data_IF_267190950569
#
_entry.id   IF_267190950569
#
_cell.length_a   1.000
_cell.length_b   1.000
_cell.length_c   1.000
_cell.angle_alpha   90.00
_cell.angle_beta   90.00
_cell.angle_gamma   90.00
#
_symmetry.space_group_name_H-M   'P 1'
#
loop_
_entity.id
_entity.type
_entity.pdbx_description
1 polymer ?
#
# COMPACT_ATOMS: atom_id res chain seq x y z
N UNK A 1 57.63 -5.98 24.93
CA UNK A 1 57.82 -7.17 24.11
C UNK A 1 56.30 -6.98 24.00
N UNK A 2 55.68 -6.98 22.89
CA UNK A 2 53.95 -6.35 22.83
C UNK A 2 53.34 -7.77 22.34
N UNK A 3 52.41 -7.55 22.60
CA UNK A 3 51.06 -8.52 22.35
C UNK A 3 49.68 -7.87 22.26
N UNK A 4 49.40 -7.58 20.92
CA UNK A 4 48.68 -6.49 20.92
C UNK A 4 47.26 -7.75 21.08
N UNK A 5 46.30 -6.84 21.61
CA UNK A 5 44.73 -7.02 21.78
C UNK A 5 44.28 -7.40 20.21
N UNK A 6 43.95 -8.72 20.01
CA UNK A 6 42.74 -8.36 18.92
C UNK A 6 41.70 -8.30 18.41
N UNK A 7 41.05 -7.14 18.59
CA UNK A 7 39.31 -6.86 18.36
C UNK A 7 39.16 -7.40 17.38
N UNK A 8 38.32 -8.62 17.53
CA UNK A 8 37.96 -8.66 16.23
C UNK A 8 36.53 -8.08 16.07
N UNK A 9 36.84 -6.89 14.89
CA UNK A 9 35.36 -6.25 14.59
C UNK A 9 34.41 -7.87 13.94
N UNK A 10 33.43 -7.96 14.12
CA UNK A 10 32.26 -8.51 13.46
C UNK A 10 31.85 -7.61 12.98
N UNK A 11 31.98 -7.45 11.30
CA UNK A 11 31.28 -7.01 10.23
C UNK A 11 30.16 -7.45 10.13
N UNK A 12 28.64 -7.14 10.56
CA UNK A 12 27.59 -7.44 10.68
C UNK A 12 27.45 -6.95 8.90
N UNK A 13 27.32 -8.13 8.58
CA UNK A 13 27.38 -7.55 6.98
C UNK A 13 25.20 -7.54 7.17
N UNK A 14 25.25 -6.31 6.54
CA UNK A 14 23.73 -5.64 6.48
C UNK A 14 23.36 -5.96 4.99
N UNK A 15 22.63 -7.48 5.22
CA UNK A 15 22.09 -7.61 4.10
C UNK A 15 21.17 -6.78 3.39
N UNK A 16 21.06 -6.48 2.00
CA UNK A 16 19.74 -5.66 1.88
C UNK A 16 18.46 -6.60 1.82
N UNK A 17 17.59 -5.91 3.14
CA UNK A 17 16.21 -6.57 3.65
C UNK A 17 15.76 -5.95 1.84
N UNK A 18 15.46 -7.41 1.47
CA UNK A 18 14.30 -6.87 -0.04
C UNK A 18 12.79 -6.56 0.04
N UNK A 19 12.86 -5.42 0.80
CA UNK A 19 11.45 -5.23 0.35
C UNK A 19 11.05 -4.64 -0.68
N UNK A 20 9.88 -4.84 -0.75
CA UNK A 20 9.14 -4.08 -2.20
C UNK A 20 9.00 -2.58 -2.19
N UNK A 21 9.71 -2.12 -2.81
CA UNK A 21 9.16 -0.73 -3.04
C UNK A 21 8.33 -0.01 -2.61
N UNK A 22 7.80 1.19 -2.46
CA UNK A 22 6.65 1.98 -1.78
C UNK A 22 6.03 1.64 -3.50
N UNK A 23 4.17 1.95 -2.89
CA UNK A 23 2.86 1.57 -3.43
C UNK A 23 2.56 2.96 -3.72
N UNK A 24 2.68 3.16 -5.48
CA UNK A 24 1.89 4.39 -5.67
C UNK A 24 0.77 4.40 -6.13
N UNK A 25 -0.41 4.83 -5.78
CA UNK A 25 -1.48 5.30 -5.95
C UNK A 25 -2.11 6.22 -6.87
N UNK A 26 -2.89 5.94 -8.34
CA UNK A 26 -3.18 7.50 -8.85
C UNK A 26 -4.66 7.35 -9.31
N UNK A 27 -4.74 8.41 -8.44
CA UNK A 27 -6.78 8.39 -8.55
C UNK A 27 -6.57 9.71 -9.64
N UNK A 28 -7.37 9.21 -10.83
CA UNK A 28 -7.58 9.60 -11.90
C UNK A 28 -8.74 10.03 -11.87
N UNK A 29 -10.08 10.26 -10.93
CA UNK A 29 -11.29 10.61 -10.78
C UNK A 29 -11.54 11.71 -9.83
N UNK A 30 -12.38 12.14 -9.92
CA UNK A 30 -13.14 13.88 -9.05
C UNK A 30 -13.80 13.17 -7.76
N UNK A 31 -13.15 11.91 -7.62
CA UNK A 31 -13.48 11.60 -6.15
C UNK A 31 -12.40 11.15 -5.15
N UNK A 32 -12.72 11.15 -4.20
CA UNK A 32 -12.18 10.63 -2.96
C UNK A 32 -11.94 9.58 -2.73
N UNK A 33 -10.89 8.98 -2.39
CA UNK A 33 -10.86 7.77 -2.02
C UNK A 33 -10.21 7.20 -0.94
N UNK A 34 -10.11 5.92 -0.17
CA UNK A 34 -10.08 5.57 0.87
C UNK A 34 -9.87 3.68 1.13
N UNK A 35 -9.00 3.08 1.60
CA UNK A 35 -9.18 1.96 1.60
C UNK A 35 -9.00 1.48 3.49
N UNK A 36 -9.56 -0.15 3.24
CA UNK A 36 -9.41 -0.64 4.56
C UNK A 36 -8.67 -1.84 4.52
N UNK A 37 -8.54 -2.99 5.18
CA UNK A 37 -8.04 -4.24 5.28
C UNK A 37 -8.31 -5.11 6.60
N UNK A 38 -9.09 -6.32 6.47
CA UNK A 38 -9.21 -7.24 7.71
C UNK A 38 -8.18 -7.10 8.82
N UNK A 39 -7.21 -6.31 8.84
CA UNK A 39 -6.36 -6.33 9.77
C UNK A 39 -6.06 -4.53 10.36
N UNK A 40 -7.16 -3.56 9.19
CA UNK A 40 -6.54 -2.24 9.30
C UNK A 40 -7.92 -1.55 9.64
N UNK A 41 -8.19 -0.89 10.14
CA UNK A 41 -9.65 -0.04 9.98
C UNK A 41 -9.61 1.01 8.74
N UNK A 42 -10.45 1.89 8.42
CA UNK A 42 -10.28 2.70 7.34
C UNK A 42 -9.29 3.53 7.28
N UNK A 43 -8.45 3.75 6.06
CA UNK A 43 -7.33 4.64 6.07
C UNK A 43 -7.50 6.06 6.27
N UNK A 44 -8.01 6.45 6.54
CA UNK A 44 -8.83 7.93 7.00
C UNK A 44 -8.51 8.07 8.66
N UNK A 45 -8.25 6.88 9.36
CA UNK A 45 -8.06 7.10 10.76
C UNK A 45 -6.23 7.88 10.87
N UNK A 46 -5.50 7.66 9.85
CA UNK A 46 -4.13 8.30 9.30
C UNK A 46 -4.53 10.03 8.89
N UNK A 47 -6.18 10.64 9.29
CA UNK A 47 -5.92 11.44 9.07
C UNK A 47 -5.63 11.77 7.24
N UNK A 48 -5.29 13.17 6.51
CA UNK A 48 -4.89 13.97 5.20
C UNK A 48 -4.43 12.53 4.45
N UNK A 49 -3.11 11.76 4.90
CA UNK A 49 -2.73 10.49 4.64
C UNK A 49 -2.91 9.48 4.20
N UNK A 50 -4.17 9.13 4.68
CA UNK A 50 -4.68 7.97 4.60
C UNK A 50 -6.15 8.42 3.46
N UNK A 51 -6.17 9.57 3.02
CA UNK A 51 -7.25 9.66 1.91
C UNK A 51 -6.69 10.53 0.69
N UNK A 52 -6.95 9.34 -0.08
CA UNK A 52 -6.60 10.11 -1.70
C UNK A 52 -7.40 10.63 -2.40
N UNK A 53 -7.12 12.44 -2.39
CA UNK A 53 -7.62 13.12 -3.43
C UNK A 53 -7.87 13.13 -4.50
N UNK A 54 -8.78 13.53 -5.03
CA UNK A 54 -9.25 13.84 -6.40
C UNK A 54 -7.91 13.89 -7.31
N UNK A 55 -7.87 13.71 -8.36
CA UNK A 55 -6.78 13.72 -9.45
C UNK A 55 -5.15 13.60 -8.63
N UNK A 56 -5.18 13.29 -8.01
CA UNK A 56 -3.78 12.75 -6.92
C UNK A 56 -3.49 11.82 -6.86
N UNK A 57 -2.02 11.53 -6.31
CA UNK A 57 -1.27 10.15 -6.45
C UNK A 57 -1.38 10.19 -4.68
N UNK A 58 -0.79 9.29 -4.43
CA UNK A 58 -0.44 8.79 -2.72
C UNK A 58 0.69 7.87 -2.71
N UNK A 59 1.50 7.82 -2.38
CA UNK A 59 2.61 6.89 -1.86
C UNK A 59 2.05 6.29 -0.53
N UNK A 60 2.19 4.88 -1.15
CA UNK A 60 2.18 4.31 0.13
C UNK A 60 3.83 3.53 0.92
N UNK A 61 4.20 3.71 1.66
CA UNK A 61 5.73 3.17 2.41
C UNK A 61 5.32 1.82 2.17
N UNK A 62 6.74 1.05 2.41
CA UNK A 62 6.45 -0.58 3.17
C UNK A 62 6.34 -0.71 4.03
N UNK A 63 6.62 -0.27 5.11
CA UNK A 63 6.12 -0.04 6.37
C UNK A 63 5.04 -0.40 6.55
N UNK A 64 3.76 0.45 5.79
CA UNK A 64 2.62 0.45 6.03
C UNK A 64 2.23 -0.86 5.37
N UNK A 65 2.68 -1.76 4.62
CA UNK A 65 2.25 -2.47 4.17
C UNK A 65 2.74 -3.81 5.78
N UNK A 66 3.81 -3.97 6.11
CA UNK A 66 5.07 -4.90 6.64
C UNK A 66 3.88 -4.92 7.77
N UNK A 67 3.20 -3.59 8.53
CA UNK A 67 2.31 -3.60 9.63
C UNK A 67 0.85 -3.96 9.82
N UNK A 68 0.60 -3.68 8.31
CA UNK A 68 -1.03 -4.20 8.13
C UNK A 68 -0.97 -5.05 7.15
N UNK A 69 -0.24 -5.58 6.44
CA UNK A 69 -0.56 -6.98 5.51
C UNK A 69 1.35 -7.66 5.27
N UNK A 70 1.76 -8.26 6.44
CA UNK A 70 2.69 -8.82 6.76
C UNK A 70 2.94 -9.93 5.84
N UNK A 71 1.88 -10.68 4.84
CA UNK A 71 2.15 -11.34 3.94
C UNK A 71 1.26 -11.06 2.91
N UNK A 72 0.36 -11.61 2.37
CA UNK A 72 -0.95 -11.50 1.36
C UNK A 72 -2.16 -10.91 2.16
N UNK A 73 -2.42 -9.81 1.43
CA UNK A 73 -3.88 -9.40 2.16
C UNK A 73 -4.79 -8.70 0.99
N UNK A 74 -6.02 -8.58 1.59
CA UNK A 74 -6.85 -8.53 0.69
C UNK A 74 -7.59 -6.53 1.47
N UNK A 75 -6.96 -5.66 0.51
CA UNK A 75 -7.81 -4.34 0.72
C UNK A 75 -9.18 -4.31 -0.21
N UNK A 76 -9.85 -3.60 0.55
CA UNK A 76 -11.17 -3.21 0.04
C UNK A 76 -10.96 -1.21 -0.71
N UNK A 77 -10.95 -1.08 -1.22
CA UNK A 77 -11.23 0.02 -2.25
C UNK A 77 -12.87 0.87 -2.18
N UNK A 78 -12.74 2.12 -1.63
CA UNK A 78 -13.89 2.78 -1.45
C UNK A 78 -13.79 4.55 -2.09
N UNK A 79 -14.97 5.10 -2.53
CA UNK A 79 -14.76 6.42 -3.51
C UNK A 79 -15.45 7.53 -2.17
N UNK A 80 -14.80 7.31 -1.08
CA UNK A 80 -15.08 8.68 -0.51
C UNK A 80 -14.13 8.64 1.09
N UNK A 81 -14.59 9.35 1.46
CA UNK A 81 -13.47 9.70 3.12
C UNK A 81 -13.47 8.73 3.81
N UNK A 82 -13.99 7.54 4.47
CA UNK A 82 -14.71 7.08 5.42
C UNK A 82 -14.81 5.67 4.99
N UNK A 83 -14.58 5.08 3.95
CA UNK A 83 -14.70 3.17 3.87
C UNK A 83 -16.63 3.25 4.40
N UNK A 84 -17.37 4.45 3.72
CA UNK A 84 -18.68 3.64 3.91
C UNK A 84 -19.12 3.13 2.54
N UNK A 85 -20.19 2.36 2.63
CA UNK A 85 -20.99 2.31 1.65
C UNK A 85 -20.44 1.21 1.03
N UNK A 86 -20.94 0.61 -0.48
CA UNK A 86 -20.09 -0.47 -1.04
C UNK A 86 -18.75 -0.37 -1.52
N UNK A 87 -18.09 -0.89 -1.64
CA UNK A 87 -16.57 -1.14 -1.81
C UNK A 87 -16.68 -1.36 -3.74
N UNK A 88 -16.25 -0.76 -4.08
CA UNK A 88 -15.58 -0.75 -5.39
C UNK A 88 -14.72 -1.74 -6.35
N UNK A 89 -13.84 -1.98 -5.39
CA UNK A 89 -12.74 -2.86 -5.76
C UNK A 89 -12.07 -3.38 -4.40
N UNK A 90 -11.58 -4.42 -4.43
CA UNK A 90 -10.80 -5.91 -3.85
C UNK A 90 -9.55 -5.61 -4.76
N UNK A 91 -8.58 -5.04 -4.04
CA UNK A 91 -6.70 -5.33 -4.57
C UNK A 91 -6.31 -6.43 -3.18
N UNK A 92 -5.40 -7.10 -3.94
CA UNK A 92 -4.63 -8.47 -3.31
C UNK A 92 -3.46 -8.05 -3.24
N UNK A 93 -2.94 -7.98 -2.34
CA UNK A 93 -1.93 -7.57 -1.83
C UNK A 93 -0.70 -8.12 -1.53
N UNK A 94 0.57 -8.57 -1.65
CA UNK A 94 1.55 -9.24 -1.64
C UNK A 94 2.93 -8.43 -0.18
N UNK A 95 3.55 -8.49 0.54
CA UNK A 95 4.16 -7.70 0.99
C UNK A 95 5.27 -7.57 0.35
N UNK A 96 5.77 -8.98 -0.41
CA UNK A 96 6.54 -9.05 -1.38
C UNK A 96 5.73 -9.18 -2.33
N UNK A 97 6.25 -8.64 -4.12
CA UNK A 97 5.67 -8.61 -4.83
C UNK A 97 4.73 -7.29 -5.52
N UNK A 98 4.01 -6.91 -4.14
CA UNK A 98 2.83 -5.75 -4.17
C UNK A 98 1.79 -6.04 -4.47
N UNK A 99 1.21 -5.58 -5.73
CA UNK A 99 -0.40 -6.02 -6.14
C UNK A 99 -0.54 -7.13 -6.96
N UNK A 100 -0.92 -7.89 -6.54
CA UNK A 100 -1.48 -9.84 -7.15
C UNK A 100 -2.42 -9.41 -7.99
N UNK A 101 -3.23 -8.76 -7.83
CA UNK A 101 -4.66 -9.10 -8.50
C UNK A 101 -5.48 -7.87 -7.98
N UNK A 102 -6.10 -7.51 -8.94
CA UNK A 102 -7.49 -6.82 -8.75
C UNK A 102 -8.74 -6.83 -8.75
N UNK A 103 -9.81 -7.01 -8.40
CA UNK A 103 -11.24 -7.66 -8.53
C UNK A 103 -12.19 -6.01 -8.23
N UNK A 104 -12.62 -5.53 -9.59
CA UNK A 104 -13.75 -4.49 -10.05
C UNK A 104 -15.04 -4.75 -9.31
N UNK A 105 -15.62 -4.48 -8.08
CA UNK A 105 -17.21 -4.79 -7.94
C UNK A 105 -18.02 -3.78 -8.67
N UNK A 106 -17.97 -2.24 -9.30
CA UNK A 106 -18.63 -1.49 -10.08
C UNK A 106 -17.92 -1.00 -10.94
N UNK A 107 -19.30 -0.91 -12.02
CA UNK A 107 -19.21 -0.57 -13.66
C UNK A 107 -18.52 0.72 -13.57
N UNK A 108 -18.61 1.79 -12.75
CA UNK A 108 -18.63 2.83 -12.54
C UNK A 108 -17.23 3.47 -12.30
N UNK A 109 -16.49 2.59 -11.92
CA UNK A 109 -15.18 2.82 -11.47
C UNK A 109 -14.13 1.50 -12.04
N UNK A 110 -13.24 2.31 -12.37
CA UNK A 110 -11.81 1.19 -12.58
C UNK A 110 -11.28 1.29 -11.83
N UNK A 111 -10.29 0.49 -10.86
CA UNK A 111 -9.09 0.23 -10.34
C UNK A 111 -8.37 -0.73 -11.46
N UNK A 112 -7.16 -0.74 -11.32
CA UNK A 112 -6.17 -1.30 -12.26
C UNK A 112 -4.58 -1.18 -11.92
N UNK A 113 -3.97 -2.39 -11.95
CA UNK A 113 -2.52 -2.12 -11.58
C UNK A 113 -2.23 -3.21 -11.21
N UNK A 114 -0.71 -3.44 -10.95
CA UNK A 114 0.03 -5.04 -10.45
C UNK A 114 1.37 -4.11 -10.19
N UNK A 115 2.16 -5.09 -9.05
CA UNK A 115 3.72 -4.56 -8.95
C UNK A 115 3.12 -3.17 -7.69
N UNK A 116 3.88 -2.47 -8.25
CA UNK A 116 3.95 -0.72 -7.18
C UNK A 116 3.45 0.09 -7.84
N UNK A 117 2.18 -0.44 -8.57
CA UNK A 117 1.49 0.78 -9.66
C UNK A 117 -0.14 0.65 -9.28
N UNK A 118 -0.93 1.29 -8.71
CA UNK A 118 -2.76 1.04 -9.10
C UNK A 118 -2.59 2.49 -9.30
N UNK A 119 -3.77 2.09 -10.24
CA UNK A 119 -4.84 3.78 -10.90
C UNK A 119 -6.19 3.45 -10.93
N UNK A 120 -6.87 4.12 -10.43
CA UNK A 120 -8.11 4.44 -10.20
C UNK A 120 -8.79 5.43 -11.71
N UNK A 121 -9.84 5.10 -12.06
CA UNK A 121 -10.24 5.85 -13.36
C UNK A 121 -12.07 5.91 -12.92
N UNK A 122 -12.52 6.50 -13.97
CA UNK A 122 -14.43 6.60 -13.73
C UNK A 122 -14.44 7.99 -13.02
N UNK A 123 -16.07 7.79 -12.83
CA UNK A 123 -16.52 8.34 -11.62
C UNK A 123 -17.31 9.90 -12.73
N UNK A 124 -17.04 9.73 -13.89
CA UNK A 124 -18.00 10.98 -14.21
C UNK A 124 -19.53 11.03 -13.66
#
# INVERSE_FOLDING_TARGET
>A
MNTKKLIATAIIAMLPISGFAELVINNKTKSYGTAKTNMSPCSSIAGSKGILNPDSSLTIPQAIFDLYCPKKCEVWVYMNKSCSGSKIATVTVDSKTGVSSVNNHQKVFTVSGSGKEVNIMGGK
#
